data_IF_107879994979
#
_entry.id   IF_107879994979
#
_cell.length_a   1.000
_cell.length_b   1.000
_cell.length_c   1.000
_cell.angle_alpha   90.00
_cell.angle_beta   90.00
_cell.angle_gamma   90.00
#
_symmetry.space_group_name_H-M   'P 1'
#
loop_
_entity.id
_entity.type
_entity.pdbx_description
1 polymer ?
#
# COMPACT_ATOMS: atom_id res chain seq x y z
N UNK A 1 -3.68 12.09 4.52
CA UNK A 1 -3.84 10.77 4.19
C UNK A 1 -2.70 11.36 2.79
N UNK A 2 -2.04 9.83 2.58
CA UNK A 2 -0.63 10.39 1.47
C UNK A 2 -1.23 9.13 0.43
N UNK A 3 -1.01 9.37 -0.67
CA UNK A 3 -1.36 8.57 -2.24
C UNK A 3 -0.16 8.44 -2.93
N UNK A 4 -0.04 7.20 -2.91
CA UNK A 4 1.15 6.64 -3.44
C UNK A 4 0.40 6.06 -4.88
N UNK A 5 1.08 6.18 -6.27
CA UNK A 5 0.42 5.74 -6.97
C UNK A 5 1.43 5.23 -8.60
N UNK A 6 1.40 4.00 -9.20
CA UNK A 6 2.06 3.50 -10.54
C UNK A 6 0.70 3.68 -11.71
N UNK A 7 1.15 3.07 -12.62
CA UNK A 7 -0.09 2.99 -13.90
C UNK A 7 -1.44 1.92 -14.02
N UNK A 8 -0.79 0.97 -12.54
CA UNK A 8 -1.53 0.34 -12.66
C UNK A 8 -2.41 0.22 -10.70
N UNK A 9 -2.10 0.83 -10.07
CA UNK A 9 -2.94 0.87 -8.23
C UNK A 9 -2.53 2.22 -7.63
N UNK A 10 -3.54 2.64 -6.78
CA UNK A 10 -3.10 3.47 -5.89
C UNK A 10 -3.36 2.68 -4.73
N UNK A 11 -2.51 3.43 -4.01
CA UNK A 11 -2.11 2.79 -2.47
C UNK A 11 -2.28 4.43 -2.02
N UNK A 12 -3.54 4.24 -0.99
CA UNK A 12 -3.82 5.90 0.19
C UNK A 12 -3.11 5.07 1.30
N UNK A 13 -2.54 6.19 1.91
CA UNK A 13 -2.22 5.66 3.76
C UNK A 13 -2.97 6.81 4.35
N UNK A 14 -3.59 6.64 5.50
CA UNK A 14 -4.02 7.22 6.51
C UNK A 14 -3.13 6.87 8.30
N UNK A 15 -2.52 8.18 8.64
CA UNK A 15 -1.31 7.92 9.66
C UNK A 15 -2.35 7.61 10.53
N UNK A 16 -3.62 8.39 10.55
CA UNK A 16 -4.60 8.92 11.71
C UNK A 16 -5.40 7.71 11.85
N UNK A 17 -5.41 6.99 11.17
CA UNK A 17 -6.00 5.44 11.69
C UNK A 17 -5.16 4.03 11.65
N UNK A 18 -3.66 4.36 11.29
CA UNK A 18 -2.88 3.57 11.73
C UNK A 18 -2.68 2.77 12.92
N UNK A 19 -2.78 1.35 13.42
CA UNK A 19 -2.73 0.91 14.86
C UNK A 19 -1.04 0.49 14.82
N UNK A 20 -0.22 0.22 13.87
CA UNK A 20 1.13 -0.35 13.73
C UNK A 20 1.02 -1.30 14.02
N UNK A 21 -0.21 -2.43 13.29
CA UNK A 21 0.36 -3.80 13.48
C UNK A 21 0.89 -4.59 13.03
N UNK A 22 1.53 -3.98 12.16
CA UNK A 22 3.05 -4.70 11.36
C UNK A 22 2.61 -5.26 9.95
N UNK A 23 1.53 -5.60 9.20
CA UNK A 23 1.11 -6.69 8.62
C UNK A 23 1.27 -6.52 7.47
N UNK A 24 1.53 -5.19 7.05
CA UNK A 24 2.12 -4.35 6.03
C UNK A 24 3.60 -4.39 5.58
N UNK A 25 4.39 -4.39 6.61
CA UNK A 25 5.97 -4.38 6.47
C UNK A 25 6.37 -5.40 6.89
N UNK A 26 5.51 -6.56 7.49
CA UNK A 26 6.13 -8.26 7.08
C UNK A 26 5.16 -9.02 6.09
N UNK A 27 4.00 -8.55 5.63
CA UNK A 27 3.52 -9.25 4.38
C UNK A 27 4.48 -8.88 2.94
N UNK A 28 4.60 -7.34 2.75
CA UNK A 28 5.26 -6.72 1.51
C UNK A 28 6.17 -5.98 1.82
N UNK A 29 7.79 -6.25 2.64
CA UNK A 29 8.88 -5.21 3.14
C UNK A 29 9.47 -4.47 1.69
N UNK A 30 9.58 -5.55 0.04
CA UNK A 30 9.59 -4.69 -0.55
C UNK A 30 9.22 -3.13 -0.91
N UNK A 31 7.68 -3.27 -0.73
CA UNK A 31 6.82 -1.77 -0.73
C UNK A 31 6.64 -1.20 0.37
N UNK A 32 6.77 -1.88 1.70
CA UNK A 32 6.26 -0.94 2.63
C UNK A 32 7.23 -0.98 3.28
N UNK A 33 8.76 -0.07 3.72
CA UNK A 33 9.41 0.04 4.53
C UNK A 33 9.94 1.39 5.02
N UNK A 34 9.60 1.72 6.66
CA UNK A 34 9.17 2.69 7.14
C UNK A 34 10.64 3.68 7.10
N UNK A 35 12.04 3.08 6.81
CA UNK A 35 13.26 3.80 6.85
C UNK A 35 13.59 4.48 5.47
N UNK A 36 12.47 4.10 4.63
CA UNK A 36 12.63 4.61 3.35
C UNK A 36 12.04 5.59 2.73
N UNK A 37 12.45 6.95 2.13
CA UNK A 37 11.32 7.64 1.84
C UNK A 37 11.40 7.84 -0.09
N UNK A 38 10.00 7.72 -0.66
CA UNK A 38 8.59 7.29 0.11
C UNK A 38 9.09 6.02 0.72
N UNK A 39 7.72 5.80 1.53
CA UNK A 39 8.32 4.72 2.82
C UNK A 39 6.99 3.63 2.01
N UNK A 40 6.51 3.70 1.14
CA UNK A 40 5.82 2.74 0.38
C UNK A 40 6.05 3.21 -1.09
N UNK A 41 6.25 1.71 -1.68
CA UNK A 41 6.71 2.12 -2.95
C UNK A 41 5.95 1.21 -4.09
N UNK A 42 5.11 1.33 -5.03
CA UNK A 42 3.76 0.91 -5.33
C UNK A 42 4.71 -0.26 -6.54
N UNK A 43 5.76 0.08 -6.80
CA UNK A 43 6.68 -0.22 -8.01
C UNK A 43 7.35 -1.63 -7.77
N UNK A 44 7.58 -2.30 -6.47
CA UNK A 44 8.53 -2.94 -6.05
C UNK A 44 7.62 -4.13 -6.28
N UNK A 45 6.47 -4.67 -6.55
CA UNK A 45 5.21 -5.33 -6.41
C UNK A 45 4.44 -5.36 -7.67
N UNK A 46 3.71 -6.57 -7.80
CA UNK A 46 2.30 -6.28 -8.65
C UNK A 46 1.14 -5.60 -8.03
N UNK A 47 0.28 -5.15 -8.51
CA UNK A 47 -0.70 -4.37 -8.13
C UNK A 47 -1.72 -5.66 -7.24
N UNK A 48 -1.95 -6.84 -7.56
CA UNK A 48 -2.70 -8.02 -6.46
C UNK A 48 -1.97 -8.35 -5.44
N UNK A 49 -0.36 -8.51 -5.21
CA UNK A 49 -0.12 -8.76 -4.44
C UNK A 49 -0.12 -7.47 -3.29
N UNK A 50 -0.06 -6.40 -3.77
CA UNK A 50 0.18 -4.94 -2.95
C UNK A 50 -1.39 -4.93 -2.42
N UNK A 51 -2.73 -5.23 -2.88
CA UNK A 51 -3.84 -5.72 -2.61
C UNK A 51 -4.27 -6.14 -1.66
N UNK A 52 -3.05 -7.75 -2.02
CA UNK A 52 -3.81 -8.77 -0.83
C UNK A 52 -3.29 -8.64 0.65
N UNK A 53 -1.87 -7.69 0.74
CA UNK A 53 -1.36 -6.97 1.64
C UNK A 53 -2.27 -5.95 2.51
N UNK A 54 -2.46 -4.79 1.70
CA UNK A 54 -3.48 -3.98 1.96
C UNK A 54 -4.84 -4.32 2.93
N UNK A 55 -5.28 -5.42 2.24
CA UNK A 55 -6.62 -5.89 3.03
C UNK A 55 -6.09 -6.64 4.31
N UNK A 56 -5.06 -7.02 4.64
CA UNK A 56 -4.42 -7.78 5.99
C UNK A 56 -4.59 -7.09 7.03
N UNK A 57 -4.72 -5.30 6.59
CA UNK A 57 -4.37 -3.69 7.05
C UNK A 57 -5.80 -3.83 8.19
N UNK A 58 -5.71 -4.48 9.84
CA UNK A 58 -6.63 -4.46 10.28
C UNK A 58 -7.36 -2.74 10.56
N UNK A 59 -6.85 -2.22 10.91
CA UNK A 59 -7.35 -1.03 11.17
C UNK A 59 -7.83 0.10 9.52
N UNK A 60 -8.00 -0.58 8.41
CA UNK A 60 -8.40 -0.12 7.34
C UNK A 60 -7.72 1.48 7.17
N UNK A 61 -5.67 1.47 8.04
CA UNK A 61 -5.23 2.42 7.27
C UNK A 61 -4.67 2.14 6.17
N UNK A 62 -4.57 1.27 5.50
CA UNK A 62 -4.09 1.46 3.96
C UNK A 62 -5.36 0.61 3.31
N UNK A 63 -5.38 1.58 2.05
CA UNK A 63 -6.58 1.27 0.68
C UNK A 63 -6.06 1.16 -0.34
N UNK A 64 -6.53 0.21 -1.20
CA UNK A 64 -6.17 0.44 -2.49
C UNK A 64 -7.07 0.68 -3.83
N UNK A 65 -6.99 0.88 -4.77
CA UNK A 65 -7.66 0.79 -6.17
C UNK A 65 -6.82 1.14 -7.42
N UNK A 66 -7.36 0.09 -8.17
CA UNK A 66 -6.65 -0.56 -9.91
C UNK A 66 -7.25 0.88 -10.41
N UNK A 67 -6.10 1.07 -11.34
CA UNK A 67 -6.62 1.73 -12.20
C UNK A 67 -6.89 1.11 -13.69
N UNK A 68 -7.76 0.86 -13.95
CA UNK A 68 -8.36 0.61 -15.05
C UNK A 68 -7.48 1.32 -16.15
N UNK A 69 -7.24 0.91 -16.97
CA UNK A 69 -7.14 1.39 -18.54
C UNK A 69 -8.25 1.50 -19.38
N UNK A 70 -9.10 2.74 -19.36
CA UNK A 70 -10.09 2.64 -20.18
C UNK A 70 -9.80 2.10 -21.49
N UNK A 71 -9.49 1.15 -21.95
CA UNK A 71 -9.89 1.34 -23.57
C UNK A 71 -10.76 1.68 -24.42
#
# INVERSE_FOLDING_TARGET
MQEYKNRQVIVRFNPYACSHAGECVRGLPQVFDPSKEPWIDVDAATPEAIAEVVECCPSGALSYEYIVAAE
#
